data_IF_750298216401
#
_entry.id   IF_750298216401
#
_cell.length_a   1.000
_cell.length_b   1.000
_cell.length_c   1.000
_cell.angle_alpha   90.00
_cell.angle_beta   90.00
_cell.angle_gamma   90.00
#
_symmetry.space_group_name_H-M   'P 1'
#
loop_
_entity.id
_entity.type
_entity.pdbx_description
1 polymer ?
#
# COMPACT_ATOMS: atom_id res chain seq x y z
N UNK A 1 -40.03 -4.31 -0.47
CA UNK A 1 -39.32 -3.73 0.80
C UNK A 1 -38.45 -4.98 1.16
N UNK A 2 -38.95 -5.78 1.83
CA UNK A 2 -37.94 -7.41 2.20
C UNK A 2 -37.62 -7.89 1.28
N UNK A 3 -38.24 -8.65 0.01
CA UNK A 3 -37.91 -9.22 -0.61
C UNK A 3 -36.88 -8.49 -2.00
N UNK A 4 -36.72 -6.61 -1.78
CA UNK A 4 -36.29 -6.07 -2.43
C UNK A 4 -34.66 -6.05 -1.93
N UNK A 5 -34.68 -5.15 -0.74
CA UNK A 5 -33.91 -5.70 -0.06
C UNK A 5 -33.00 -6.96 0.08
N UNK A 6 -33.72 -7.86 0.03
CA UNK A 6 -32.69 -9.29 -0.09
C UNK A 6 -32.45 -9.51 -1.69
N UNK A 7 -33.15 -8.98 -2.72
CA UNK A 7 -32.71 -9.40 -4.01
C UNK A 7 -31.40 -8.47 -3.91
N UNK A 8 -30.66 -6.99 -3.49
CA UNK A 8 -29.74 -6.34 -3.61
C UNK A 8 -28.61 -6.92 -2.83
N UNK A 9 -28.40 -7.35 -1.98
CA UNK A 9 -27.89 -8.28 -0.90
C UNK A 9 -27.43 -9.15 -1.25
N UNK A 10 -28.61 -10.65 -2.67
CA UNK A 10 -28.38 -11.33 -3.48
C UNK A 10 -27.29 -11.11 -4.92
N UNK A 11 -27.43 -9.95 -4.99
CA UNK A 11 -26.59 -9.20 -6.18
C UNK A 11 -25.02 -9.24 -6.01
N UNK A 12 -25.18 -8.35 -4.72
CA UNK A 12 -23.70 -8.27 -4.07
C UNK A 12 -22.82 -9.64 -4.07
N UNK A 13 -23.70 -10.67 -3.07
CA UNK A 13 -23.21 -11.79 -2.46
C UNK A 13 -22.60 -13.08 -3.56
N UNK A 14 -23.34 -12.23 -4.93
CA UNK A 14 -22.99 -13.23 -6.13
C UNK A 14 -21.75 -12.74 -6.72
N UNK A 15 -21.66 -11.43 -6.98
CA UNK A 15 -20.34 -10.69 -7.33
C UNK A 15 -19.37 -11.58 -6.58
N UNK A 16 -19.35 -11.11 -4.87
CA UNK A 16 -18.41 -11.39 -4.27
C UNK A 16 -17.77 -12.89 -4.54
N UNK A 17 -18.89 -13.72 -4.74
CA UNK A 17 -18.48 -15.37 -4.74
C UNK A 17 -17.93 -15.32 -6.13
N UNK A 18 -18.10 -14.62 -7.47
CA UNK A 18 -17.86 -14.85 -8.49
C UNK A 18 -16.81 -14.15 -8.45
N UNK A 19 -16.25 -13.07 -7.80
CA UNK A 19 -14.66 -12.27 -7.75
C UNK A 19 -13.70 -13.34 -6.73
N UNK A 20 -14.07 -14.72 -6.09
CA UNK A 20 -13.25 -15.34 -4.81
C UNK A 20 -13.23 -16.88 -5.90
N UNK A 21 -13.81 -16.74 -6.64
CA UNK A 21 -13.84 -17.98 -7.66
C UNK A 21 -12.39 -17.51 -8.78
N UNK A 22 -12.90 -16.45 -9.40
CA UNK A 22 -11.61 -16.19 -10.70
C UNK A 22 -10.86 -15.98 -9.82
N UNK A 23 -10.42 -15.26 -8.46
CA UNK A 23 -9.37 -15.31 -8.01
C UNK A 23 -8.28 -16.54 -7.60
N UNK A 24 -8.96 -17.46 -7.72
CA UNK A 24 -8.93 -19.28 -7.08
C UNK A 24 -8.13 -20.19 -8.12
N UNK A 25 -8.27 -19.42 -9.39
CA UNK A 25 -8.02 -20.34 -11.10
C UNK A 25 -6.36 -19.69 -10.91
N UNK A 26 -5.64 -20.52 -11.40
CA UNK A 26 -4.56 -20.14 -12.46
C UNK A 26 -4.19 -19.21 -13.16
N UNK A 27 -3.91 -17.89 -12.65
CA UNK A 27 -3.68 -16.74 -14.05
C UNK A 27 -2.40 -17.77 -14.75
N UNK A 28 -2.91 -17.72 -15.83
CA UNK A 28 -1.98 -17.59 -17.17
C UNK A 28 -1.42 -16.15 -17.44
N UNK A 29 0.00 -16.08 -18.34
CA UNK A 29 0.86 -15.06 -18.39
C UNK A 29 0.15 -14.04 -19.74
N UNK A 30 -1.73 -14.47 -19.57
CA UNK A 30 -1.95 -13.09 -20.31
C UNK A 30 -3.16 -12.12 -19.56
N UNK A 31 -2.85 -11.24 -19.24
CA UNK A 31 -4.13 -10.09 -18.44
C UNK A 31 -5.63 -10.58 -19.78
N UNK A 32 -6.42 -11.10 -19.48
CA UNK A 32 -7.49 -11.31 -20.18
C UNK A 32 -8.31 -9.81 -20.05
N UNK A 33 -9.44 -9.01 -20.73
CA UNK A 33 -10.23 -8.33 -20.57
C UNK A 33 -11.44 -8.82 -19.69
N UNK A 34 -11.53 -9.59 -18.62
CA UNK A 34 -12.07 -10.33 -18.00
C UNK A 34 -12.04 -10.23 -16.83
N UNK A 35 -10.46 -10.30 -16.50
CA UNK A 35 -9.33 -9.87 -15.52
C UNK A 35 -9.93 -8.46 -14.99
N UNK A 36 -9.37 -8.19 -16.01
CA UNK A 36 -9.35 -6.14 -15.49
C UNK A 36 -10.56 -5.99 -15.25
N UNK A 37 -11.97 -6.64 -15.81
CA UNK A 37 -13.34 -6.26 -15.72
C UNK A 37 -13.97 -6.45 -13.86
N UNK A 38 -13.06 -7.54 -13.33
CA UNK A 38 -13.09 -8.63 -12.16
C UNK A 38 -12.53 -7.02 -11.22
N UNK A 39 -11.23 -6.68 -11.59
CA UNK A 39 -10.44 -5.85 -10.43
C UNK A 39 -11.06 -4.21 -10.45
N UNK A 40 -11.79 -3.78 -12.06
CA UNK A 40 -12.54 -2.28 -11.37
C UNK A 40 -13.98 -2.62 -10.96
N UNK A 41 -14.62 -3.73 -11.16
CA UNK A 41 -15.71 -4.19 -10.01
C UNK A 41 -15.65 -3.98 -8.24
N UNK A 42 -13.93 -4.49 -8.19
CA UNK A 42 -13.52 -4.80 -6.53
C UNK A 42 -13.61 -3.63 -6.59
N UNK A 43 -13.31 -2.52 -7.52
CA UNK A 43 -12.26 -1.03 -6.89
C UNK A 43 -13.50 -0.22 -6.59
N UNK A 44 -14.59 -0.22 -7.61
CA UNK A 44 -16.21 -0.01 -7.19
C UNK A 44 -17.02 -0.42 -5.78
N UNK A 45 -16.44 -1.52 -6.07
CA UNK A 45 -17.34 -2.01 -4.50
C UNK A 45 -16.83 -1.44 -3.36
N UNK A 46 -15.45 -1.32 -3.64
CA UNK A 46 -14.45 -0.41 -2.17
C UNK A 46 -14.52 1.05 -2.08
N UNK A 47 -14.56 1.87 -3.22
CA UNK A 47 -15.16 2.93 -2.99
C UNK A 47 -16.87 3.33 -2.75
N UNK A 48 -17.84 2.56 -3.05
CA UNK A 48 -19.24 2.28 -2.09
C UNK A 48 -19.04 2.26 -1.13
N UNK A 49 -18.25 1.01 -0.29
CA UNK A 49 -17.55 0.68 1.26
C UNK A 49 -17.51 2.21 1.95
N UNK A 50 -16.49 2.68 1.09
CA UNK A 50 -16.12 3.79 1.98
C UNK A 50 -17.01 5.16 1.82
N UNK A 51 -17.54 4.78 0.94
CA UNK A 51 -18.54 6.15 0.92
C UNK A 51 -20.34 5.52 1.85
N UNK A 52 -19.97 4.57 2.12
CA UNK A 52 -21.36 4.24 3.04
C UNK A 52 -20.55 4.40 4.62
N UNK A 53 -19.41 4.13 4.51
CA UNK A 53 -18.61 4.46 6.05
C UNK A 53 -18.55 5.88 6.61
N UNK A 54 -18.39 6.56 5.31
CA UNK A 54 -18.11 8.15 5.21
C UNK A 54 -19.50 8.91 5.64
N UNK A 55 -20.60 8.37 4.84
CA UNK A 55 -21.97 8.49 5.37
C UNK A 55 -22.71 8.63 6.42
N UNK A 56 -22.10 7.53 6.74
CA UNK A 56 -22.81 6.67 8.19
C UNK A 56 -21.68 7.17 9.36
N UNK A 57 -20.42 8.06 9.47
CA UNK A 57 -19.43 8.35 10.21
C UNK A 57 -20.55 10.41 10.61
N UNK A 58 -20.60 10.86 9.44
CA UNK A 58 -21.00 12.05 9.48
C UNK A 58 -22.09 12.18 9.94
N UNK A 59 -23.26 10.81 9.27
CA UNK A 59 -24.60 11.47 10.38
C UNK A 59 -24.71 10.91 11.65
N UNK A 60 -23.76 9.93 12.42
CA UNK A 60 -23.31 9.77 13.41
C UNK A 60 -23.35 11.12 14.18
N UNK A 61 -22.29 11.49 13.53
CA UNK A 61 -21.63 13.20 13.74
C UNK A 61 -22.86 14.60 14.07
N UNK A 62 -23.52 14.51 12.83
CA UNK A 62 -25.14 15.17 12.77
C UNK A 62 -25.84 14.84 13.71
N UNK A 63 -26.56 13.69 14.40
CA UNK A 63 -26.97 13.26 15.19
C UNK A 63 -26.91 14.18 16.68
N UNK A 64 -25.29 13.76 16.83
CA UNK A 64 -25.06 14.21 18.05
C UNK A 64 -24.65 15.70 17.98
N UNK A 65 -24.26 16.52 17.05
CA UNK A 65 -24.36 17.87 16.93
C UNK A 65 -26.02 18.67 16.74
N UNK A 66 -26.79 17.64 16.53
CA UNK A 66 -28.41 18.23 16.82
C UNK A 66 -28.73 18.39 18.05
N UNK A 67 -28.03 16.99 18.94
CA UNK A 67 -28.57 16.83 20.15
C UNK A 67 -28.24 17.58 21.30
N UNK A 68 -26.69 18.21 20.86
CA UNK A 68 -26.11 19.28 21.70
C UNK A 68 -26.55 20.76 21.24
N UNK A 69 -27.35 20.90 20.21
CA UNK A 69 -27.89 22.30 20.15
C UNK A 69 -29.50 22.03 20.31
N UNK A 70 -29.80 21.24 20.14
CA UNK A 70 -31.27 20.84 20.54
C UNK A 70 -31.57 21.60 22.21
N UNK A 71 -30.73 21.82 22.90
CA UNK A 71 -31.03 22.85 24.35
C UNK A 71 -30.43 24.19 24.21
N UNK A 72 -29.89 24.26 22.96
CA UNK A 72 -29.43 26.07 22.44
C UNK A 72 -30.60 26.42 22.34
N UNK A 73 -31.19 27.82 23.04
CA UNK A 73 -32.28 28.54 22.27
C UNK A 73 -31.34 30.33 22.39
N UNK A 74 -31.87 31.04 21.38
CA UNK A 74 -31.50 32.01 21.13
C UNK A 74 -32.16 32.71 22.58
N UNK A 75 -31.58 33.65 22.61
CA UNK A 75 -31.97 34.80 24.21
C UNK A 75 -33.07 35.91 22.97
N UNK A 76 -34.49 35.74 23.39
CA UNK A 76 -35.53 36.36 23.03
C UNK A 76 -35.10 38.39 23.69
N UNK A 77 -35.02 38.24 24.98
CA UNK A 77 -34.90 39.45 25.30
C UNK A 77 -33.39 40.27 25.81
N UNK A 78 -33.83 41.06 25.39
CA UNK A 78 -32.59 42.29 24.98
C UNK A 78 -31.64 41.70 26.56
N UNK A 79 -30.46 41.89 26.96
CA UNK A 79 -29.25 42.55 28.11
C UNK A 79 -30.48 43.92 28.55
N UNK A 80 -30.28 43.11 29.82
CA UNK A 80 -31.06 44.59 30.93
C UNK A 80 -30.01 45.78 31.14
N UNK A 81 -30.28 46.88 31.14
CA UNK A 81 -29.31 47.90 30.46
C UNK A 81 -28.31 47.99 31.97
N UNK A 82 -28.68 47.63 33.12
CA UNK A 82 -27.86 47.59 34.54
C UNK A 82 -26.92 46.84 33.96
N UNK A 83 -27.00 45.64 33.12
CA UNK A 83 -25.73 44.06 33.42
C UNK A 83 -25.27 44.70 32.29
N UNK A 84 -25.74 45.13 31.23
CA UNK A 84 -24.86 45.98 30.06
C UNK A 84 -23.50 46.96 30.27
N UNK A 85 -24.11 48.24 31.76
CA UNK A 85 -23.20 48.70 32.34
C UNK A 85 -21.95 48.34 33.00
N UNK A 86 -22.29 46.76 33.90
CA UNK A 86 -21.62 46.33 34.61
C UNK A 86 -21.21 45.07 33.78
N UNK A 87 -19.87 46.11 32.80
CA UNK A 87 -19.07 45.06 32.47
C UNK A 87 -17.55 44.79 33.56
N UNK A 88 -17.61 43.86 33.84
CA UNK A 88 -15.95 43.69 34.53
C UNK A 88 -14.69 44.66 33.87
N UNK A 89 -14.20 44.95 34.91
CA UNK A 89 -13.02 45.49 34.88
C UNK A 89 -11.92 44.83 33.77
N UNK A 90 -11.56 44.72 32.81
CA UNK A 90 -10.71 44.49 31.85
C UNK A 90 -9.64 44.22 32.71
N UNK A 91 -8.58 43.61 33.00
CA UNK A 91 -7.51 42.74 33.76
C UNK A 91 -6.83 42.46 32.67
N UNK A 92 -5.85 43.62 31.74
CA UNK A 92 -5.65 43.05 30.73
C UNK A 92 -3.93 43.15 31.16
N UNK A 93 -3.18 42.02 31.47
CA UNK A 93 -1.63 41.58 31.74
C UNK A 93 -0.81 41.88 30.94
N UNK A 94 -1.48 40.90 29.56
CA UNK A 94 -0.36 40.76 28.57
C UNK A 94 0.31 41.80 28.07
N UNK A 95 1.82 42.00 27.81
CA UNK A 95 2.41 42.79 26.82
C UNK A 95 2.47 42.30 25.78
N UNK A 96 2.46 43.41 24.69
CA UNK A 96 2.41 43.11 22.92
C UNK A 96 3.31 42.04 22.68
N UNK A 97 4.22 41.83 23.42
CA UNK A 97 5.20 40.57 22.93
C UNK A 97 4.79 39.35 23.46
N UNK A 98 4.04 39.22 24.61
CA UNK A 98 3.19 38.21 25.21
C UNK A 98 2.30 37.68 24.10
N UNK A 99 1.71 38.63 23.73
CA UNK A 99 0.51 38.66 22.38
C UNK A 99 0.86 38.18 21.12
N UNK A 100 2.35 38.53 20.53
CA UNK A 100 3.01 38.00 19.44
C UNK A 100 3.47 36.95 19.92
N UNK A 101 4.16 35.76 20.98
CA UNK A 101 4.42 35.24 20.98
C UNK A 101 3.29 34.03 20.83
N UNK A 102 1.89 34.05 21.64
CA UNK A 102 0.55 33.79 21.60
C UNK A 102 0.23 33.66 20.49
N UNK A 103 0.39 34.51 19.42
CA UNK A 103 0.02 34.56 17.89
C UNK A 103 1.07 33.21 17.20
N UNK A 104 1.97 33.83 17.65
CA UNK A 104 3.00 32.31 16.80
C UNK A 104 2.79 30.79 17.25
N UNK A 105 2.62 30.84 18.52
CA UNK A 105 1.88 29.18 18.75
C UNK A 105 0.25 29.01 18.14
N UNK A 106 -0.36 29.79 18.13
CA UNK A 106 -2.17 29.88 17.43
C UNK A 106 -1.50 29.27 16.11
N UNK A 107 -0.75 30.30 15.46
CA UNK A 107 -0.64 30.34 13.93
C UNK A 107 0.49 29.73 13.35
N UNK A 108 1.41 28.98 14.19
CA UNK A 108 1.90 27.75 13.99
C UNK A 108 1.57 26.65 13.05
N UNK A 109 2.12 26.51 11.91
CA UNK A 109 1.93 24.94 10.72
C UNK A 109 1.63 24.23 12.12
N UNK A 110 0.24 23.32 11.95
CA UNK A 110 0.38 21.84 12.29
C UNK A 110 1.71 21.21 11.88
N UNK A 111 2.04 20.02 12.16
CA UNK A 111 3.01 19.13 11.47
C UNK A 111 1.77 18.25 10.57
N UNK A 112 2.62 18.15 9.52
CA UNK A 112 2.54 17.44 8.49
C UNK A 112 2.08 15.84 8.89
N UNK A 113 0.63 15.26 9.22
CA UNK A 113 0.45 14.36 9.41
C UNK A 113 1.04 13.42 8.29
N UNK A 114 2.13 12.43 8.70
CA UNK A 114 2.90 11.95 7.73
C UNK A 114 1.64 10.19 7.77
N UNK A 115 1.65 9.60 6.68
CA UNK A 115 1.86 7.73 6.62
C UNK A 115 2.46 7.03 7.41
N UNK A 116 2.96 6.64 8.23
CA UNK A 116 4.08 5.39 8.46
C UNK A 116 3.87 4.31 7.93
N UNK A 117 4.62 4.35 6.99
CA UNK A 117 5.65 3.26 5.87
C UNK A 117 5.77 2.10 6.51
N UNK A 118 6.17 1.66 7.97
CA UNK A 118 6.15 0.91 8.39
C UNK A 118 5.59 -0.54 8.18
N UNK A 119 4.18 -0.16 7.79
CA UNK A 119 3.75 -1.60 7.53
C UNK A 119 4.05 -1.96 5.76
N UNK A 120 4.27 -1.65 5.15
CA UNK A 120 5.27 -1.66 3.68
C UNK A 120 5.86 -2.58 3.62
N UNK A 121 5.75 -3.89 3.73
CA UNK A 121 6.94 -4.82 3.47
C UNK A 121 7.48 -5.25 2.18
N UNK A 122 8.04 -4.35 2.11
CA UNK A 122 9.09 -4.43 0.76
C UNK A 122 9.99 -5.41 0.84
N UNK A 123 10.08 -6.63 -0.16
CA UNK A 123 11.63 -6.98 0.49
C UNK A 123 12.62 -6.28 -0.06
N UNK A 124 13.56 -6.26 0.57
CA UNK A 124 14.72 -5.44 1.24
C UNK A 124 16.14 -6.09 0.00
N UNK A 125 15.50 -7.22 -0.60
CA UNK A 125 16.32 -7.29 -1.39
C UNK A 125 15.56 -7.93 -3.10
N UNK A 126 15.66 -7.06 -3.99
CA UNK A 126 14.98 -7.42 -4.85
C UNK A 126 15.40 -8.27 -6.08
N UNK A 127 14.97 -8.79 -6.41
CA UNK A 127 15.59 -9.96 -7.15
C UNK A 127 16.18 -9.91 -8.62
N UNK A 128 15.17 -8.99 -8.97
CA UNK A 128 15.93 -8.34 -10.60
C UNK A 128 16.94 -7.57 -10.49
N UNK A 129 17.71 -7.09 -9.07
CA UNK A 129 18.82 -6.16 -8.98
C UNK A 129 19.66 -7.95 -8.92
N UNK A 130 19.66 -8.90 -8.07
CA UNK A 130 20.18 -9.70 -8.16
C UNK A 130 20.31 -10.46 -9.33
N UNK A 131 19.53 -10.86 -10.15
CA UNK A 131 19.57 -11.28 -11.60
C UNK A 131 20.26 -10.35 -12.56
N UNK A 132 20.36 -9.14 -12.74
CA UNK A 132 21.01 -7.88 -13.31
C UNK A 132 23.30 -8.55 -13.15
N UNK A 133 23.21 -9.28 -11.48
CA UNK A 133 24.51 -9.65 -11.07
C UNK A 133 24.70 -10.86 -11.84
N UNK A 134 23.88 -11.42 -11.55
CA UNK A 134 24.18 -13.53 -11.98
C UNK A 134 24.77 -12.99 -13.50
N UNK A 135 23.82 -12.40 -14.30
CA UNK A 135 24.10 -11.76 -15.63
C UNK A 135 25.07 -11.80 -16.00
N UNK A 136 25.63 -10.27 -15.57
CA UNK A 136 26.78 -9.38 -15.81
C UNK A 136 28.05 -10.75 -15.40
N UNK A 137 28.03 -11.62 -14.12
CA UNK A 137 29.31 -12.35 -13.79
C UNK A 137 29.60 -13.76 -14.60
N UNK A 138 27.90 -14.41 -15.22
CA UNK A 138 28.23 -15.61 -15.90
C UNK A 138 28.71 -15.29 -17.43
N UNK A 139 27.74 -13.95 -17.85
CA UNK A 139 28.52 -13.71 -19.11
C UNK A 139 29.99 -13.28 -19.63
N UNK A 140 30.72 -12.84 -18.53
CA UNK A 140 32.58 -12.42 -18.19
C UNK A 140 32.74 -13.90 -18.03
N UNK A 141 32.91 -14.66 -17.04
CA UNK A 141 32.82 -16.19 -17.17
C UNK A 141 33.17 -17.49 -17.73
N UNK A 142 31.70 -17.90 -18.30
CA UNK A 142 31.46 -18.61 -19.25
C UNK A 142 30.47 -19.60 -17.88
N UNK A 143 31.26 -20.22 -17.19
CA UNK A 143 30.57 -20.54 -15.82
C UNK A 143 31.01 -20.56 -14.79
N UNK A 144 30.18 -20.74 -13.60
CA UNK A 144 30.23 -19.99 -12.45
C UNK A 144 29.50 -21.46 -11.61
N UNK A 145 30.35 -21.42 -10.36
CA UNK A 145 29.79 -21.98 -9.21
C UNK A 145 28.47 -21.09 -8.40
N UNK A 146 27.60 -21.55 -7.79
CA UNK A 146 26.76 -20.56 -6.87
C UNK A 146 27.50 -20.23 -5.65
N UNK A 147 28.33 -21.14 -5.38
CA UNK A 147 29.33 -20.57 -3.87
C UNK A 147 30.70 -19.34 -4.34
N UNK A 148 30.79 -19.21 -5.88
CA UNK A 148 31.27 -18.49 -6.42
C UNK A 148 30.37 -17.40 -6.57
N UNK A 149 29.33 -17.27 -7.02
CA UNK A 149 28.44 -16.12 -6.88
C UNK A 149 28.00 -15.40 -6.15
N UNK A 150 27.88 -16.33 -4.81
CA UNK A 150 27.98 -15.58 -3.15
C UNK A 150 28.96 -15.18 -2.23
N UNK A 151 30.12 -15.48 -3.22
CA UNK A 151 31.18 -14.85 -2.30
C UNK A 151 31.24 -13.41 -1.78
N UNK A 152 31.72 -13.26 -0.47
CA UNK A 152 31.69 -11.66 0.20
C UNK A 152 30.33 -11.39 -0.11
N UNK A 153 29.01 -11.94 -0.20
CA UNK A 153 27.37 -11.65 0.69
C UNK A 153 27.46 -11.95 1.90
N UNK A 154 27.33 -10.80 2.70
CA UNK A 154 26.91 -10.82 4.35
C UNK A 154 25.79 -10.88 4.66
N UNK A 155 24.89 -10.52 3.91
CA UNK A 155 23.43 -10.81 4.20
C UNK A 155 22.65 -12.03 3.62
N UNK A 156 22.29 -12.26 4.42
CA UNK A 156 21.27 -14.33 3.96
C UNK A 156 19.79 -13.69 2.97
N UNK A 157 19.68 -12.59 2.91
CA UNK A 157 18.49 -12.27 2.28
C UNK A 157 18.82 -11.88 0.51
N UNK A 158 20.31 -11.69 0.53
CA UNK A 158 20.90 -11.49 -0.96
C UNK A 158 21.31 -12.99 -1.06
N UNK A 159 21.70 -14.04 -0.70
CA UNK A 159 21.71 -15.21 -0.93
C UNK A 159 20.70 -15.93 -1.57
N UNK A 160 19.54 -16.13 -0.56
CA UNK A 160 18.16 -16.44 -1.28
C UNK A 160 18.01 -15.37 -2.60
N UNK A 161 17.71 -14.23 -2.58
CA UNK A 161 17.68 -13.52 -3.61
C UNK A 161 18.36 -13.82 -4.84
N UNK A 162 19.68 -13.91 -4.89
CA UNK A 162 20.35 -14.77 -5.61
C UNK A 162 20.23 -16.25 -6.16
N UNK A 163 19.86 -16.87 -5.33
CA UNK A 163 19.56 -17.87 -5.58
C UNK A 163 18.08 -18.43 -6.54
N UNK A 164 17.14 -17.26 -6.21
CA UNK A 164 15.87 -17.09 -6.73
C UNK A 164 15.91 -16.29 -8.15
N UNK A 165 16.81 -15.49 -8.44
CA UNK A 165 17.09 -15.49 -9.59
C UNK A 165 17.77 -16.26 -10.78
N UNK A 166 18.50 -17.16 -10.02
CA UNK A 166 18.92 -18.00 -10.98
C UNK A 166 17.87 -19.14 -11.18
N UNK A 167 16.89 -19.42 -10.52
CA UNK A 167 15.74 -20.10 -10.81
C UNK A 167 14.59 -19.47 -11.85
N UNK A 168 14.54 -18.17 -11.95
CA UNK A 168 13.82 -17.76 -12.56
C UNK A 168 14.46 -17.27 -14.17
N UNK A 169 15.89 -16.94 -14.13
CA UNK A 169 16.92 -17.17 -15.34
C UNK A 169 16.75 -18.32 -15.55
N UNK A 170 17.15 -19.66 -14.77
CA UNK A 170 16.71 -20.92 -15.96
C UNK A 170 15.06 -21.10 -16.37
N UNK A 171 14.05 -20.34 -15.29
CA UNK A 171 12.50 -20.39 -16.00
C UNK A 171 12.49 -19.59 -17.28
N UNK A 172 13.56 -19.07 -17.75
CA UNK A 172 13.51 -17.96 -18.85
C UNK A 172 14.59 -18.70 -20.20
N UNK A 173 15.04 -19.61 -19.97
CA UNK A 173 15.98 -21.02 -20.70
C UNK A 173 16.91 -19.56 -20.26
N UNK A 174 18.00 -18.61 -19.67
CA UNK A 174 18.47 -17.87 -19.90
C UNK A 174 20.07 -18.42 -19.54
N UNK A 175 20.05 -19.65 -18.93
CA UNK A 175 20.97 -20.13 -18.15
C UNK A 175 20.33 -22.09 -17.75
N UNK A 176 21.69 -22.70 -17.80
CA UNK A 176 21.44 -23.89 -17.68
C UNK A 176 22.20 -24.07 -16.10
N UNK A 177 21.90 -25.19 -14.85
CA UNK A 177 22.29 -25.33 -13.92
C UNK A 177 22.79 -27.48 -13.70
N UNK A 178 23.78 -27.74 -13.20
CA UNK A 178 24.15 -29.00 -12.87
C UNK A 178 24.44 -29.57 -11.21
N UNK A 179 24.19 -29.74 -10.98
CA UNK A 179 24.10 -30.60 -9.82
C UNK A 179 23.44 -31.39 -9.27
N UNK A 180 24.86 -32.74 -8.94
CA UNK A 180 24.59 -34.11 -8.87
C UNK A 180 24.46 -34.83 -7.53
N UNK A 181 24.16 -34.30 -6.59
CA UNK A 181 23.89 -34.73 -5.61
C UNK A 181 23.40 -33.81 -4.74
N UNK A 182 21.93 -33.42 -3.86
CA UNK A 182 21.15 -32.80 -3.09
C UNK A 182 21.78 -32.00 -2.27
N UNK A 183 21.75 -30.59 -2.67
CA UNK A 183 22.85 -29.64 -1.71
C UNK A 183 24.09 -29.63 -2.24
N UNK A 184 24.75 -30.51 -2.97
CA UNK A 184 25.51 -30.20 -3.21
C UNK A 184 26.48 -28.99 -4.47
N UNK A 185 27.30 -28.91 -4.65
CA UNK A 185 27.60 -27.68 -5.83
C UNK A 185 26.67 -27.60 -6.67
N UNK A 186 26.18 -26.57 -7.02
CA UNK A 186 25.77 -25.76 -7.98
C UNK A 186 26.57 -25.22 -8.97
N UNK A 187 26.74 -25.68 -10.11
CA UNK A 187 27.33 -25.28 -11.53
C UNK A 187 26.51 -24.80 -12.53
N UNK A 188 26.92 -23.60 -12.91
CA UNK A 188 25.53 -22.51 -13.71
C UNK A 188 26.59 -21.97 -15.27
N UNK A 189 25.84 -21.94 -15.68
CA UNK A 189 26.64 -21.94 -17.31
C UNK A 189 25.87 -21.24 -18.19
N UNK A 190 26.04 -20.24 -18.47
CA UNK A 190 25.21 -19.40 -19.79
C UNK A 190 24.87 -19.71 -21.08
N UNK A 191 23.36 -19.86 -21.35
CA UNK A 191 22.28 -20.69 -22.45
C UNK A 191 21.79 -19.81 -23.13
N UNK A 192 22.04 -18.46 -23.01
CA UNK A 192 20.94 -17.54 -23.82
C UNK A 192 21.65 -17.06 -25.26
N UNK A 193 21.23 -16.94 -26.49
CA UNK A 193 21.84 -16.47 -27.78
C UNK A 193 21.30 -15.62 -27.95
N UNK A 194 19.58 -15.02 -27.11
CA UNK A 194 19.01 -13.83 -27.49
C UNK A 194 18.77 -13.75 -25.69
N UNK A 195 19.13 -12.76 -24.97
CA UNK A 195 18.63 -12.65 -23.77
C UNK A 195 18.96 -10.68 -23.67
N UNK A 196 17.57 -10.33 -23.50
CA UNK A 196 17.15 -8.69 -23.49
C UNK A 196 17.57 -8.42 -22.08
N UNK A 197 17.22 -6.59 -22.16
CA UNK A 197 16.86 -6.90 -20.77
C UNK A 197 15.53 -6.15 -20.39
N UNK A 198 14.98 -6.29 -21.45
CA UNK A 198 13.03 -6.17 -21.47
C UNK A 198 12.91 -7.17 -20.32
N UNK A 199 13.77 -8.36 -20.81
CA UNK A 199 13.12 -9.48 -19.89
C UNK A 199 13.66 -9.57 -18.53
N UNK A 200 14.75 -8.94 -18.54
CA UNK A 200 15.22 -8.29 -16.95
C UNK A 200 14.21 -7.63 -16.05
N UNK A 201 13.76 -6.74 -16.86
CA UNK A 201 12.90 -5.77 -16.23
C UNK A 201 11.60 -6.10 -16.19
N UNK A 202 10.88 -7.89 -16.53
CA UNK A 202 10.01 -8.71 -15.82
C UNK A 202 10.27 -9.37 -15.31
N UNK A 203 11.05 -9.63 -14.57
CA UNK A 203 12.17 -10.14 -13.23
C UNK A 203 11.34 -10.12 -12.20
N UNK A 204 11.07 -10.95 -11.14
CA UNK A 204 10.21 -10.26 -9.85
C UNK A 204 8.92 -9.59 -9.59
N UNK A 205 8.13 -9.25 -11.13
CA UNK A 205 7.03 -9.04 -10.91
C UNK A 205 5.88 -9.58 -10.21
N UNK A 206 5.90 -11.24 -9.83
CA UNK A 206 5.25 -11.51 -9.08
C UNK A 206 5.65 -12.13 -7.77
N UNK A 207 6.36 -11.62 -7.30
CA UNK A 207 7.18 -11.42 -5.85
C UNK A 207 6.65 -9.63 -5.30
N UNK A 208 6.59 -8.81 -5.71
CA UNK A 208 5.92 -7.80 -5.85
C UNK A 208 5.12 -7.45 -5.55
N UNK A 209 3.89 -8.63 -5.75
CA UNK A 209 2.36 -8.13 -5.59
C UNK A 209 2.05 -8.76 -3.57
#
# INVERSE_FOLDING_TARGET
>A
EEMEQASEFLVVAATLLDMKVAGLLPQGELIDAESVALLEARDLLFARLLQYRAFKEVSAWFARSLEREDRRHTRAARLDEKFRRTVPELVWTLTPDDFAALAMLAFAPRAIPEVGLDHLHAPLVSIREQAAIVVTLLRSAGTLSFRELVAGVAQPGIVVARFLSILELYRHAALSFEQLEPLGELTLRWSADRWSDETLASLGADYDR
#
